data_IF_883202087140
#
_entry.id   IF_883202087140
#
_cell.length_a   1.000
_cell.length_b   1.000
_cell.length_c   1.000
_cell.angle_alpha   90.00
_cell.angle_beta   90.00
_cell.angle_gamma   90.00
#
_symmetry.space_group_name_H-M   'P 1'
#
loop_
_entity.id
_entity.type
_entity.pdbx_description
1 polymer ?
#
# COMPACT_ATOMS: atom_id res chain seq x y z
N UNK A 1 24.21 22.57 -1.01
CA UNK A 1 22.98 23.28 -1.34
C UNK A 1 21.82 22.41 -0.64
N UNK A 2 20.99 23.15 0.37
CA UNK A 2 19.76 22.05 1.25
C UNK A 2 18.75 21.38 0.31
N UNK A 3 19.19 20.05 0.88
CA UNK A 3 17.78 18.98 0.21
C UNK A 3 16.55 20.05 0.02
N UNK A 4 15.93 20.30 -0.66
CA UNK A 4 14.65 21.00 -0.53
C UNK A 4 13.58 20.43 0.30
N UNK A 5 12.59 20.26 1.07
CA UNK A 5 12.03 19.73 2.07
C UNK A 5 11.15 19.10 0.79
N UNK A 6 11.20 17.77 0.97
CA UNK A 6 10.21 16.93 0.10
C UNK A 6 9.10 16.02 1.05
N UNK A 7 7.89 16.03 -0.08
CA UNK A 7 7.35 15.18 0.88
C UNK A 7 6.50 14.19 -0.14
N UNK A 8 7.10 13.29 0.29
CA UNK A 8 6.55 12.18 -0.91
C UNK A 8 4.79 11.40 -0.34
N UNK A 9 4.06 11.02 -1.65
CA UNK A 9 2.84 10.84 -1.17
C UNK A 9 2.79 9.66 -2.22
N UNK A 10 2.24 8.70 -2.01
CA UNK A 10 2.15 7.07 -2.39
C UNK A 10 0.89 7.18 -2.87
N UNK A 11 0.02 6.95 -3.42
CA UNK A 11 -0.78 6.65 -3.95
C UNK A 11 -1.21 5.11 -4.10
N UNK A 12 -2.23 4.57 -3.84
CA UNK A 12 -2.67 3.05 -4.50
C UNK A 12 -3.89 2.99 -4.39
N UNK A 13 -4.42 2.24 -5.60
CA UNK A 13 -5.78 1.75 -5.83
C UNK A 13 -6.10 0.43 -6.14
N UNK A 14 -7.11 0.30 -5.25
CA UNK A 14 -7.16 -1.65 -4.81
C UNK A 14 -6.81 -2.25 -5.55
N UNK A 15 -6.79 -3.36 -5.42
CA UNK A 15 -6.68 -4.84 -5.43
C UNK A 15 -7.38 -5.10 -6.36
N UNK A 16 -8.65 -4.19 -6.51
CA UNK A 16 -10.04 -4.84 -7.03
C UNK A 16 -9.47 -4.69 -8.81
N UNK A 17 -8.67 -3.57 -9.61
CA UNK A 17 -8.56 -3.97 -10.85
C UNK A 17 -7.68 -4.86 -11.25
N UNK A 18 -7.51 -6.03 -10.26
CA UNK A 18 -7.13 -7.27 -10.95
C UNK A 18 -8.46 -8.50 -11.02
N UNK A 19 -9.33 -7.97 -10.82
CA UNK A 19 -10.54 -8.77 -11.05
C UNK A 19 -11.72 -8.35 -12.11
N UNK A 20 -10.94 -7.26 -12.86
CA UNK A 20 -11.52 -6.36 -13.84
C UNK A 20 -11.22 -7.35 -15.35
N UNK A 21 -12.60 -7.53 -16.20
CA UNK A 21 -12.04 -7.94 -17.17
C UNK A 21 -11.20 -6.82 -18.17
N UNK A 22 -10.07 -7.51 -19.45
CA UNK A 22 -8.84 -7.19 -19.74
C UNK A 22 -9.04 -5.63 -20.70
N UNK A 23 -10.57 -5.50 -21.62
CA UNK A 23 -11.11 -4.49 -21.69
C UNK A 23 -12.18 -3.13 -21.00
N UNK A 24 -12.55 -3.94 -20.03
CA UNK A 24 -13.08 -2.48 -18.90
C UNK A 24 -11.61 -2.26 -18.18
N UNK A 25 -11.02 -3.28 -17.70
CA UNK A 25 -9.89 -2.56 -17.43
C UNK A 25 -9.35 -1.60 -17.87
N UNK A 26 -8.61 -1.46 -18.92
CA UNK A 26 -8.26 -0.71 -20.13
C UNK A 26 -8.53 0.68 -20.12
N UNK A 27 -10.35 1.37 -20.21
CA UNK A 27 -11.04 2.32 -20.29
C UNK A 27 -10.90 3.23 -18.73
N UNK A 28 -11.22 2.02 -17.90
CA UNK A 28 -11.29 2.68 -16.51
C UNK A 28 -9.85 3.29 -15.96
N UNK A 29 -8.87 1.99 -16.43
CA UNK A 29 -7.67 2.73 -16.14
C UNK A 29 -7.08 3.78 -16.87
N UNK A 30 -7.51 3.86 -17.54
CA UNK A 30 -7.02 5.84 -18.63
C UNK A 30 -7.82 6.49 -17.78
N UNK A 31 -9.00 6.65 -17.61
CA UNK A 31 -10.17 7.47 -16.74
C UNK A 31 -9.49 7.92 -15.68
N UNK A 32 -9.23 6.77 -14.49
CA UNK A 32 -8.53 6.98 -13.46
C UNK A 32 -7.15 7.65 -13.22
N UNK A 33 -6.19 7.16 -14.35
CA UNK A 33 -4.74 8.06 -14.34
C UNK A 33 -5.08 9.36 -15.05
N UNK A 34 -5.94 9.75 -15.79
CA UNK A 34 -5.84 11.13 -16.19
C UNK A 34 -7.05 11.93 -14.99
N UNK A 35 -7.91 11.61 -14.06
CA UNK A 35 -8.17 11.85 -12.86
C UNK A 35 -6.90 12.43 -12.25
N UNK A 36 -6.61 10.88 -11.86
CA UNK A 36 -5.21 11.56 -10.91
C UNK A 36 -4.58 12.53 -11.32
N UNK A 37 -3.85 12.51 -12.13
CA UNK A 37 -2.64 13.36 -12.94
C UNK A 37 -3.11 14.57 -12.81
N UNK A 38 -4.08 14.97 -13.52
CA UNK A 38 -5.03 16.44 -13.36
C UNK A 38 -5.30 17.04 -12.20
N UNK A 39 -5.52 16.36 -10.91
CA UNK A 39 -5.46 16.63 -9.28
C UNK A 39 -3.94 16.61 -9.15
N UNK A 40 -3.00 15.84 -9.51
CA UNK A 40 -1.74 16.15 -9.05
C UNK A 40 -0.89 17.15 -9.94
N UNK A 41 -1.31 17.65 -10.80
CA UNK A 41 -0.87 18.79 -11.40
C UNK A 41 -1.27 19.80 -11.03
N UNK A 42 -2.94 20.00 -10.38
CA UNK A 42 -3.23 21.08 -9.68
C UNK A 42 -2.73 21.18 -8.14
N UNK A 43 -2.29 20.64 -7.59
CA UNK A 43 -1.74 20.79 -6.75
C UNK A 43 0.12 20.87 -6.77
N UNK A 44 0.96 21.06 -8.04
CA UNK A 44 2.20 21.16 -8.09
C UNK A 44 2.79 19.76 -7.97
N UNK A 45 1.74 18.80 -7.40
CA UNK A 45 2.80 17.42 -7.32
C UNK A 45 3.55 17.08 -8.87
N UNK A 46 4.87 16.54 -8.61
CA UNK A 46 5.07 15.55 -9.25
C UNK A 46 5.57 14.09 -9.14
N UNK A 47 5.05 13.64 -10.11
CA UNK A 47 4.99 12.33 -10.78
C UNK A 47 6.89 11.61 -10.73
N UNK A 48 6.90 10.61 -9.48
CA UNK A 48 8.51 10.21 -9.67
C UNK A 48 8.18 9.28 -10.33
N UNK A 49 7.33 8.39 -10.09
CA UNK A 49 7.12 6.64 -10.87
C UNK A 49 5.65 6.31 -10.65
N UNK A 50 5.37 5.72 -11.79
CA UNK A 50 3.76 5.51 -11.64
C UNK A 50 3.86 3.79 -12.24
N UNK A 51 3.10 2.99 -12.02
CA UNK A 51 2.58 1.73 -12.62
C UNK A 51 1.05 2.00 -12.57
N UNK A 52 0.75 1.00 -13.29
CA UNK A 52 -0.85 0.70 -13.35
C UNK A 52 -1.97 0.82 -12.20
N UNK A 53 -1.74 0.85 -11.14
CA UNK A 53 -2.17 0.63 -9.71
C UNK A 53 -1.30 1.89 -8.53
N UNK A 54 -0.33 1.96 -8.80
CA UNK A 54 0.08 2.66 -7.90
C UNK A 54 1.14 4.14 -8.49
N UNK A 55 0.77 4.67 -8.08
CA UNK A 55 1.87 6.29 -8.04
C UNK A 55 2.50 6.83 -6.53
N UNK A 56 3.93 7.24 -7.33
CA UNK A 56 4.97 7.75 -6.34
C UNK A 56 4.97 9.40 -6.65
N UNK A 57 4.53 10.37 -5.94
CA UNK A 57 4.96 11.59 -6.38
C UNK A 57 5.60 12.64 -5.03
N UNK A 58 6.04 13.84 -6.05
CA UNK A 58 6.82 14.22 -5.05
C UNK A 58 6.20 15.47 -4.93
N UNK A 59 6.11 16.42 -3.41
CA UNK A 59 5.48 17.85 -2.95
C UNK A 59 6.70 18.95 -2.51
N UNK A 60 6.75 20.08 -2.88
CA UNK A 60 7.25 20.88 -2.19
C UNK A 60 6.83 21.64 -0.61
N UNK A 61 5.73 21.34 -0.41
CA UNK A 61 4.80 21.92 -0.09
C UNK A 61 3.59 21.32 0.83
N UNK A 62 3.87 21.05 1.62
CA UNK A 62 3.00 20.15 2.71
C UNK A 62 1.56 20.60 2.64
N UNK A 63 0.81 21.58 2.22
CA UNK A 63 -0.52 22.32 1.98
C UNK A 63 -0.65 21.86 0.77
N UNK A 64 -0.11 21.51 -0.03
CA UNK A 64 -0.54 21.17 -1.28
C UNK A 64 -0.67 19.90 -1.19
N UNK A 65 0.24 19.21 -0.28
CA UNK A 65 0.31 17.53 -0.27
C UNK A 65 -0.94 17.58 -0.04
N UNK A 66 -1.34 18.03 1.08
CA UNK A 66 -2.50 17.48 2.01
C UNK A 66 -3.82 17.64 1.30
N UNK A 67 -4.14 18.57 0.76
CA UNK A 67 -4.88 19.19 -0.18
C UNK A 67 -5.07 18.15 -0.85
N UNK A 68 -4.23 18.04 -1.69
CA UNK A 68 -4.18 16.79 -2.94
C UNK A 68 -4.51 15.90 -2.69
N UNK A 69 -4.13 15.26 -1.32
CA UNK A 69 -4.86 14.07 -1.06
C UNK A 69 -6.51 13.92 -0.85
N UNK A 70 -6.33 15.05 -0.21
CA UNK A 70 -8.23 15.15 0.01
C UNK A 70 -9.15 15.02 -1.04
N UNK A 71 -8.75 15.96 -1.82
CA UNK A 71 -9.37 16.40 -3.19
C UNK A 71 -9.25 15.05 -3.96
N UNK A 72 -8.07 14.34 -4.17
CA UNK A 72 -7.94 12.81 -4.99
C UNK A 72 -8.78 11.60 -4.16
N UNK A 73 -9.36 11.83 -2.66
CA UNK A 73 -10.09 10.95 -1.83
C UNK A 73 -11.73 11.66 -2.64
N UNK A 74 -12.30 12.93 -2.47
CA UNK A 74 -13.48 13.10 -2.41
C UNK A 74 -14.16 12.45 -4.52
N UNK A 75 -12.53 13.34 -5.30
CA UNK A 75 -13.08 12.68 -6.79
C UNK A 75 -13.00 11.35 -6.99
N UNK A 76 -12.04 10.56 -6.22
CA UNK A 76 -12.29 9.05 -6.76
C UNK A 76 -13.76 8.45 -6.38
N UNK A 77 -14.79 9.06 -5.41
CA UNK A 77 -16.24 8.49 -5.28
C UNK A 77 -16.85 8.78 -6.42
N UNK A 78 -16.24 9.53 -7.50
CA UNK A 78 -17.08 10.14 -8.43
C UNK A 78 -16.47 9.80 -10.01
N UNK A 79 -15.40 8.85 -9.59
CA UNK A 79 -14.71 7.99 -10.79
C UNK A 79 -15.13 6.76 -11.51
N UNK A 80 -15.88 6.37 -10.56
CA UNK A 80 -16.16 4.81 -10.98
C UNK A 80 -18.05 4.42 -10.80
N UNK A 81 -18.97 5.02 -11.04
CA UNK A 81 -20.40 5.10 -11.05
C UNK A 81 -20.76 3.64 -11.20
N UNK A 82 -20.77 2.94 -11.81
CA UNK A 82 -21.07 1.27 -12.29
C UNK A 82 -20.48 0.70 -11.45
N UNK A 83 -19.56 0.66 -10.30
CA UNK A 83 -19.04 -0.63 -9.23
C UNK A 83 -19.46 -0.33 -7.98
N UNK A 84 -19.21 -1.60 -7.47
CA UNK A 84 -20.07 -1.23 -5.66
C UNK A 84 -18.73 -0.71 -5.02
N UNK A 85 -19.58 0.17 -3.88
CA UNK A 85 -19.02 1.23 -3.62
C UNK A 85 -18.21 0.98 -2.17
N UNK A 86 -18.04 -0.77 -2.09
CA UNK A 86 -17.22 -1.36 -0.58
C UNK A 86 -15.94 -1.27 -0.85
N UNK A 87 -15.22 -1.90 -2.35
CA UNK A 87 -14.41 -2.09 -2.76
C UNK A 87 -13.51 -0.30 -4.10
N UNK A 88 -14.03 0.42 -3.67
CA UNK A 88 -13.28 1.55 -4.28
C UNK A 88 -13.17 2.60 -3.41
N UNK A 89 -12.12 1.84 -2.92
CA UNK A 89 -10.83 2.74 -1.76
C UNK A 89 -9.42 2.66 -2.36
N UNK A 90 -9.00 4.28 -2.57
CA UNK A 90 -8.01 4.67 -2.85
C UNK A 90 -7.12 5.02 -1.61
N UNK A 91 -6.22 3.89 -1.47
CA UNK A 91 -5.04 4.45 -0.52
C UNK A 91 -3.59 5.43 -0.72
N UNK A 92 -3.66 5.89 0.15
CA UNK A 92 -2.56 7.05 0.43
C UNK A 92 -1.54 7.16 1.91
N UNK A 93 -0.37 6.80 1.39
CA UNK A 93 0.70 7.20 2.38
C UNK A 93 1.38 8.40 1.86
N UNK A 94 1.53 9.29 3.30
CA UNK A 94 2.33 10.61 3.03
C UNK A 94 3.45 10.69 4.21
N UNK A 95 4.61 10.59 3.48
CA UNK A 95 5.82 10.77 4.44
C UNK A 95 6.88 11.95 4.02
N UNK A 96 7.52 12.10 4.83
CA UNK A 96 9.09 13.53 5.07
C UNK A 96 9.99 12.71 4.44
N UNK A 97 10.58 13.24 3.02
CA UNK A 97 11.99 13.11 3.01
C UNK A 97 13.34 13.18 2.91
N UNK A 98 13.73 12.51 4.10
CA UNK A 98 15.40 13.26 4.50
C UNK A 98 16.38 12.96 4.17
N UNK A 99 16.44 12.59 2.53
CA UNK A 99 17.47 11.59 1.79
C UNK A 99 17.63 9.90 2.12
N UNK A 100 18.56 9.95 1.44
CA UNK A 100 18.35 8.26 1.19
C UNK A 100 17.01 7.11 1.06
N UNK A 101 16.21 7.65 0.27
CA UNK A 101 14.82 7.03 0.22
C UNK A 101 13.74 6.72 1.43
N UNK A 102 14.29 6.91 2.61
CA UNK A 102 13.46 6.49 3.86
C UNK A 102 11.99 6.92 3.95
N UNK A 103 11.86 8.03 3.42
CA UNK A 103 10.31 9.01 3.54
C UNK A 103 9.59 8.30 2.28
N UNK A 104 10.35 7.75 0.78
CA UNK A 104 9.83 7.20 0.03
C UNK A 104 9.39 5.51 0.51
N UNK A 105 9.97 5.20 1.54
CA UNK A 105 9.65 3.66 2.03
C UNK A 105 8.92 3.85 2.88
N UNK A 106 9.09 4.53 3.96
CA UNK A 106 7.51 4.62 4.84
C UNK A 106 6.69 5.29 4.60
N UNK A 107 6.25 5.97 3.44
CA UNK A 107 5.06 6.33 2.46
C UNK A 107 4.38 5.55 1.77
N UNK A 108 5.13 4.28 1.32
CA UNK A 108 4.83 3.03 0.32
C UNK A 108 4.32 1.85 1.71
N UNK A 109 5.29 1.54 2.89
CA UNK A 109 4.94 1.04 3.51
C UNK A 109 3.20 1.21 4.32
N UNK A 110 3.03 2.45 4.70
CA UNK A 110 2.24 2.68 4.78
C UNK A 110 0.92 2.40 4.12
N UNK A 111 0.83 2.84 3.09
CA UNK A 111 0.16 2.65 1.98
C UNK A 111 -0.46 1.10 1.97
N UNK A 112 0.88 0.05 1.61
CA UNK A 112 0.28 -1.27 1.37
C UNK A 112 -0.24 -1.98 2.58
N UNK A 113 0.22 -1.34 4.19
CA UNK A 113 0.01 -2.56 5.28
C UNK A 113 -0.95 -1.89 6.47
N UNK A 114 -1.37 -0.48 6.06
CA UNK A 114 -2.22 0.03 7.68
C UNK A 114 -3.60 -0.09 6.59
N UNK A 115 -4.48 -0.35 7.54
CA UNK A 115 -6.25 -0.25 7.17
C UNK A 115 -6.53 1.22 6.63
N UNK A 116 -6.20 2.08 7.38
CA UNK A 116 -7.13 3.08 7.25
C UNK A 116 -6.12 3.65 5.58
N UNK A 117 -7.48 4.91 5.08
CA UNK A 117 -7.57 5.13 3.53
C UNK A 117 -6.18 6.16 3.47
N UNK A 118 -6.12 7.23 3.93
CA UNK A 118 -5.12 7.79 4.47
C UNK A 118 -4.30 7.97 5.44
N UNK A 119 -3.12 8.33 5.56
CA UNK A 119 -1.71 7.40 6.57
C UNK A 119 -0.96 8.58 6.03
N UNK A 120 -0.44 9.69 7.38
CA UNK A 120 0.69 10.57 7.23
C UNK A 120 1.48 10.24 8.55
N UNK A 121 2.89 10.73 8.13
CA UNK A 121 4.16 10.81 9.14
C UNK A 121 3.40 11.74 10.17
N UNK A 122 4.16 11.65 11.61
CA UNK A 122 4.30 12.82 12.52
C UNK A 122 4.82 14.02 11.97
N UNK A 123 5.44 13.81 11.60
CA UNK A 123 6.40 15.24 10.46
C UNK A 123 5.52 16.13 9.56
N UNK A 124 4.75 15.59 9.32
CA UNK A 124 3.45 15.50 7.72
C UNK A 124 2.82 16.24 8.69
N UNK A 125 2.40 15.96 9.78
CA UNK A 125 0.99 16.48 10.37
C UNK A 125 2.11 17.74 10.91
N UNK A 126 2.92 17.64 11.65
CA UNK A 126 3.86 18.80 11.90
C UNK A 126 3.81 20.03 11.59
N UNK A 127 4.52 19.83 10.09
CA UNK A 127 4.55 20.88 9.15
C UNK A 127 3.46 21.46 8.85
N UNK A 128 2.31 20.54 8.59
CA UNK A 128 1.41 20.98 8.01
C UNK A 128 0.65 22.11 9.55
N UNK A 129 0.44 21.89 10.23
CA UNK A 129 0.20 23.09 11.49
C UNK A 129 1.19 23.79 11.50
N UNK A 130 1.99 23.77 11.07
CA UNK A 130 3.03 24.86 11.00
C UNK A 130 2.85 26.03 10.38
N UNK A 131 2.53 25.56 9.13
CA UNK A 131 2.43 26.47 7.73
C UNK A 131 0.87 27.14 7.80
N UNK A 132 -0.20 26.00 8.25
CA UNK A 132 -1.09 27.12 8.60
C UNK A 132 -2.17 27.24 9.72
N UNK A 133 -0.93 28.18 10.61
CA UNK A 133 -1.35 28.84 11.92
C UNK A 133 -2.89 27.94 12.69
N UNK A 134 -2.34 26.97 12.79
CA UNK A 134 -3.17 26.17 13.62
C UNK A 134 -4.32 25.32 13.00
N UNK A 135 -4.48 25.07 11.49
CA UNK A 135 -5.29 24.20 11.00
C UNK A 135 -4.99 22.65 11.20
N UNK A 136 -6.05 22.09 11.88
CA UNK A 136 -6.34 20.79 12.24
C UNK A 136 -6.42 19.72 10.71
N UNK A 137 -5.50 18.81 10.97
CA UNK A 137 -6.04 17.71 9.83
C UNK A 137 -7.24 16.98 10.61
N UNK A 138 -8.25 16.74 9.79
CA UNK A 138 -9.34 16.13 10.02
C UNK A 138 -8.85 14.43 10.83
N UNK A 139 -8.95 14.18 11.80
CA UNK A 139 -9.11 12.46 11.84
C UNK A 139 -9.65 11.92 11.34
N UNK A 140 -10.72 12.16 10.66
CA UNK A 140 -11.98 11.70 10.23
C UNK A 140 -11.62 10.95 9.01
N UNK A 141 -10.40 11.76 8.49
CA UNK A 141 -9.74 11.66 7.12
C UNK A 141 -8.50 11.43 7.28
N UNK A 142 -7.95 11.48 8.18
CA UNK A 142 -6.24 11.29 8.32
C UNK A 142 -5.94 10.47 9.02
N UNK A 143 -5.05 9.26 9.25
CA UNK A 143 -4.67 8.70 10.49
C UNK A 143 -3.49 9.16 10.51
N UNK A 144 -2.39 9.76 11.71
CA UNK A 144 -1.37 10.31 12.04
C UNK A 144 -0.69 9.15 12.73
N UNK A 145 0.26 8.23 12.00
CA UNK A 145 0.72 7.16 12.94
C UNK A 145 2.14 8.17 14.19
N UNK A 146 1.62 7.44 15.20
CA UNK A 146 2.62 7.61 16.17
C UNK A 146 4.13 7.67 15.72
N UNK A 147 5.49 8.18 16.74
CA UNK A 147 6.50 7.12 16.31
C UNK A 147 6.83 5.60 16.86
N UNK A 148 6.16 5.76 17.76
CA UNK A 148 6.27 4.34 18.21
C UNK A 148 5.43 3.18 16.99
N UNK A 149 4.98 3.48 16.31
CA UNK A 149 3.81 2.97 15.21
C UNK A 149 5.16 2.76 14.12
N UNK A 150 5.23 3.60 13.56
CA UNK A 150 6.41 4.39 12.82
C UNK A 150 7.38 3.21 12.84
N UNK A 151 7.93 3.47 14.30
CA UNK A 151 9.13 2.29 14.20
C UNK A 151 8.67 0.75 14.43
N UNK A 152 7.44 0.93 14.52
CA UNK A 152 6.98 -0.70 14.52
C UNK A 152 6.78 -1.27 13.43
N UNK A 153 6.32 -0.33 12.62
CA UNK A 153 5.73 -0.94 10.88
C UNK A 153 7.06 -1.13 10.06
N UNK A 154 8.25 0.07 10.42
CA UNK A 154 9.83 -0.75 9.92
C UNK A 154 10.08 -1.59 10.11
N UNK A 155 10.69 -2.10 11.24
CA UNK A 155 11.15 -3.09 11.80
C UNK A 155 10.33 -4.38 11.38
N UNK A 156 8.77 -3.93 11.56
CA UNK A 156 8.19 -5.21 10.98
C UNK A 156 8.60 -5.86 9.31
N UNK A 157 8.41 -4.93 9.10
CA UNK A 157 8.41 -5.00 7.00
C UNK A 157 9.98 -4.77 7.16
N UNK A 158 10.90 -4.82 7.24
CA UNK A 158 12.10 -4.66 7.23
C UNK A 158 12.32 -6.47 7.41
N UNK A 159 11.53 -6.91 8.68
CA UNK A 159 12.03 -8.45 8.60
C UNK A 159 11.56 -9.08 7.69
N UNK A 160 9.84 -8.61 7.94
CA UNK A 160 9.59 -9.71 6.58
C UNK A 160 9.94 -9.57 5.47
N UNK A 161 10.47 -8.56 4.97
CA UNK A 161 11.06 -8.72 3.61
C UNK A 161 12.17 -9.37 3.38
N UNK A 162 13.09 -9.58 4.25
CA UNK A 162 13.98 -10.78 4.57
C UNK A 162 13.84 -12.01 4.64
N UNK A 163 12.17 -12.57 5.51
CA UNK A 163 11.64 -13.93 5.72
C UNK A 163 10.74 -14.53 5.01
N UNK A 164 9.86 -13.39 4.06
CA UNK A 164 8.57 -13.72 3.97
C UNK A 164 8.54 -14.83 2.88
N UNK A 165 9.39 -15.23 1.99
CA UNK A 165 9.11 -16.84 0.83
C UNK A 165 9.87 -17.25 1.89
N UNK A 166 10.38 -17.75 2.78
CA UNK A 166 10.74 -18.93 3.62
C UNK A 166 9.87 -19.85 4.08
N UNK A 167 9.40 -21.08 3.36
CA UNK A 167 8.11 -21.70 4.71
C UNK A 167 7.83 -21.73 5.67
N UNK A 168 9.11 -21.88 6.40
CA UNK A 168 9.34 -22.85 7.86
C UNK A 168 9.66 -21.88 8.33
N UNK A 169 9.63 -20.55 8.56
CA UNK A 169 9.48 -19.40 9.26
C UNK A 169 8.24 -19.30 10.36
N UNK A 170 8.41 -18.94 11.68
CA UNK A 170 7.29 -18.97 12.49
C UNK A 170 6.82 -17.83 13.42
N UNK A 171 5.73 -17.92 13.39
CA UNK A 171 5.20 -16.37 14.17
C UNK A 171 6.14 -15.98 15.73
N UNK A 172 6.83 -17.00 16.28
CA UNK A 172 7.93 -17.08 17.09
C UNK A 172 8.94 -16.32 17.37
N UNK A 173 9.40 -16.34 15.29
CA UNK A 173 10.51 -15.68 15.43
C UNK A 173 10.73 -13.93 15.39
N UNK A 174 9.76 -13.44 15.44
CA UNK A 174 9.30 -12.31 15.45
C UNK A 174 9.27 -11.37 16.71
N UNK A 175 9.75 -11.91 17.65
CA UNK A 175 9.96 -11.38 19.05
C UNK A 175 11.08 -10.94 19.36
N UNK A 176 12.35 -11.49 19.05
CA UNK A 176 13.77 -10.81 19.11
C UNK A 176 14.14 -9.74 17.93
N UNK A 177 13.49 -10.03 16.75
CA UNK A 177 13.85 -9.15 15.76
C UNK A 177 13.05 -7.28 15.56
N UNK A 178 12.04 -7.87 16.50
CA UNK A 178 11.24 -6.62 16.41
C UNK A 178 11.21 -5.90 17.75
N UNK A 179 11.61 -6.92 18.65
CA UNK A 179 12.12 -6.59 20.34
C UNK A 179 10.78 -6.22 21.16
N UNK A 180 9.37 -7.32 20.86
CA UNK A 180 8.41 -6.76 20.94
C UNK A 180 7.47 -8.34 21.53
N UNK A 181 7.18 -8.49 22.92
CA UNK A 181 6.43 -9.87 23.17
C UNK A 181 4.95 -10.17 22.31
N UNK A 182 4.81 -10.96 22.13
CA UNK A 182 3.84 -11.90 21.39
C UNK A 182 2.47 -11.08 21.86
N UNK A 183 2.19 -11.17 22.77
CA UNK A 183 0.87 -10.25 23.17
C UNK A 183 0.96 -8.58 22.75
N UNK A 184 2.34 -8.10 22.65
CA UNK A 184 2.52 -6.31 21.97
C UNK A 184 2.52 -6.34 20.41
N UNK A 185 3.16 -7.54 19.61
CA UNK A 185 2.86 -7.86 18.61
C UNK A 185 1.29 -8.00 18.28
N UNK A 186 0.63 -8.85 18.36
CA UNK A 186 -0.80 -9.37 18.11
C UNK A 186 -1.50 -7.98 18.11
N UNK A 187 -1.70 -7.13 19.33
CA UNK A 187 -2.25 -6.26 19.73
C UNK A 187 -1.91 -4.73 18.72
N UNK A 188 -0.44 -4.72 18.32
CA UNK A 188 0.15 -3.46 17.07
C UNK A 188 -0.42 -4.30 15.63
N UNK A 189 -0.21 -5.32 15.43
CA UNK A 189 -0.81 -5.86 14.18
C UNK A 189 -2.56 -5.38 14.04
N UNK A 190 -3.26 -6.14 15.10
CA UNK A 190 -4.43 -5.84 14.53
C UNK A 190 -4.85 -4.28 15.11
N UNK A 191 -4.39 -3.60 15.65
CA UNK A 191 -4.38 -2.14 15.55
C UNK A 191 -4.35 -1.41 14.29
N UNK A 192 -2.83 -2.07 13.62
CA UNK A 192 -2.19 -1.05 12.47
C UNK A 192 -3.32 -1.69 11.27
N UNK A 193 -2.89 -2.99 11.54
CA UNK A 193 -3.33 -3.93 9.88
C UNK A 193 -5.15 -4.45 9.84
N UNK A 194 -5.58 -4.42 10.77
CA UNK A 194 -6.75 -5.00 11.34
C UNK A 194 -6.81 -6.54 11.46
N UNK A 195 -5.57 -7.31 10.98
CA UNK A 195 -5.49 -8.51 11.18
C UNK A 195 -3.69 -9.37 11.82
N UNK A 196 -4.11 -10.54 12.30
CA UNK A 196 -2.90 -11.03 13.02
C UNK A 196 -1.85 -11.03 12.22
N UNK A 197 -0.77 -11.49 12.57
CA UNK A 197 0.77 -11.27 12.14
C UNK A 197 0.60 -12.68 10.74
N UNK A 198 0.18 -13.60 11.31
CA UNK A 198 -0.16 -15.14 10.27
C UNK A 198 -0.56 -14.42 9.40
N UNK A 199 -2.18 -14.15 9.57
CA UNK A 199 -3.06 -13.56 8.48
C UNK A 199 -2.04 -13.22 7.34
N UNK A 200 -1.66 -11.70 7.69
CA UNK A 200 -0.77 -10.83 7.23
C UNK A 200 0.17 -11.18 6.63
N UNK A 201 1.05 -12.09 6.62
CA UNK A 201 2.13 -12.83 6.23
C UNK A 201 1.68 -13.67 5.23
N UNK A 202 0.51 -14.16 5.19
CA UNK A 202 0.14 -14.71 4.02
C UNK A 202 -0.67 -14.46 3.09
N UNK A 203 -1.28 -12.62 3.45
CA UNK A 203 -1.31 -11.85 2.35
C UNK A 203 -0.07 -11.51 1.92
N UNK A 204 1.02 -11.11 2.14
CA UNK A 204 2.00 -10.42 1.77
C UNK A 204 2.53 -11.67 0.66
N UNK A 205 2.68 -12.62 0.76
CA UNK A 205 2.88 -13.71 0.23
C UNK A 205 2.15 -13.61 -1.00
N UNK A 206 1.05 -13.84 -0.66
CA UNK A 206 -0.32 -13.68 -1.71
C UNK A 206 0.46 -12.60 -2.75
N UNK A 207 0.77 -11.39 -2.21
CA UNK A 207 0.24 -10.42 -3.29
C UNK A 207 2.03 -10.55 -4.23
N UNK A 208 2.82 -10.79 -3.34
CA UNK A 208 4.08 -11.49 -4.11
C UNK A 208 3.75 -12.34 -5.26
N UNK A 209 2.83 -13.31 -5.05
CA UNK A 209 2.84 -14.28 -5.92
C UNK A 209 2.26 -13.89 -6.85
N UNK A 210 1.16 -12.41 -7.12
CA UNK A 210 0.81 -12.32 -8.42
C UNK A 210 1.63 -11.12 -9.30
N UNK A 211 2.75 -10.85 -8.15
CA UNK A 211 4.01 -9.74 -8.99
C UNK A 211 4.34 -10.85 -9.71
N UNK A 212 5.05 -12.32 -9.13
CA UNK A 212 5.53 -13.42 -10.04
C UNK A 212 4.68 -13.95 -10.91
N UNK A 213 3.59 -14.05 -11.31
CA UNK A 213 2.58 -14.41 -11.77
C UNK A 213 2.79 -13.40 -13.45
N UNK A 214 2.67 -12.34 -13.02
CA UNK A 214 3.02 -11.20 -14.26
C UNK A 214 4.26 -11.45 -15.13
N UNK A 215 5.57 -11.93 -13.97
CA UNK A 215 6.94 -11.31 -14.68
C UNK A 215 7.49 -12.90 -15.11
N UNK A 216 6.64 -13.64 -14.56
CA UNK A 216 7.70 -15.26 -15.25
C UNK A 216 7.07 -15.95 -15.88
N UNK A 217 5.71 -16.00 -16.49
CA UNK A 217 4.99 -16.92 -17.00
C UNK A 217 5.51 -18.76 -16.03
N UNK A 218 5.53 -18.52 -14.63
CA UNK A 218 5.83 -19.95 -14.43
C UNK A 218 4.63 -20.59 -13.96
N UNK A 219 5.17 -22.42 -14.34
CA UNK A 219 3.77 -22.94 -13.84
C UNK A 219 3.31 -22.51 -11.94
N UNK A 220 1.99 -22.35 -11.52
CA UNK A 220 1.46 -22.10 -10.62
C UNK A 220 2.25 -22.85 -9.41
N UNK A 221 2.28 -23.99 -9.21
CA UNK A 221 3.21 -24.71 -8.66
C UNK A 221 4.60 -24.37 -8.04
N UNK A 222 5.05 -23.54 -9.12
CA UNK A 222 6.49 -22.99 -8.85
C UNK A 222 6.37 -21.45 -8.45
N UNK A 223 5.18 -20.97 -8.77
CA UNK A 223 4.81 -19.81 -8.05
C UNK A 223 4.81 -19.88 -6.59
N UNK A 224 3.58 -20.61 -6.21
CA UNK A 224 3.41 -21.03 -4.79
C UNK A 224 4.65 -21.22 -4.13
N UNK A 225 5.58 -22.34 -4.46
CA UNK A 225 7.16 -22.60 -3.89
C UNK A 225 7.75 -21.27 -3.89
N UNK A 226 7.85 -20.46 -4.74
CA UNK A 226 8.46 -19.06 -4.84
C UNK A 226 8.17 -18.21 -3.83
N UNK A 227 7.09 -17.57 -3.49
CA UNK A 227 5.95 -17.25 -2.54
C UNK A 227 6.29 -18.05 -1.38
N UNK A 228 7.00 -18.98 -1.00
CA UNK A 228 6.93 -19.18 0.61
C UNK A 228 5.73 -20.11 1.02
N UNK A 229 4.33 -20.85 -0.16
CA UNK A 229 3.74 -22.36 -0.01
C UNK A 229 4.34 -23.31 0.02
N UNK A 230 4.58 -24.27 1.22
CA UNK A 230 4.66 -25.58 1.29
C UNK A 230 3.92 -26.54 -0.02
N UNK A 231 2.27 -26.06 0.12
CA UNK A 231 1.53 -26.79 -0.25
C UNK A 231 0.80 -25.82 -1.57
N UNK A 232 0.80 -26.49 -3.05
CA UNK A 232 0.34 -25.08 -4.25
C UNK A 232 -1.55 -25.26 -3.97
N UNK A 233 -2.04 -26.58 -3.81
CA UNK A 233 -3.15 -26.32 -3.39
C UNK A 233 -3.97 -25.93 -2.46
N UNK A 234 -3.18 -25.47 -1.33
CA UNK A 234 -3.32 -24.72 -0.21
C UNK A 234 -3.28 -23.19 -0.78
N UNK A 235 -1.88 -22.72 -1.60
CA UNK A 235 -2.02 -22.02 -2.16
C UNK A 235 -2.84 -21.50 -2.67
N UNK A 236 -3.31 -22.50 -3.96
CA UNK A 236 -4.62 -22.47 -4.71
C UNK A 236 -5.77 -21.32 -4.17
N UNK A 237 -6.22 -22.48 -2.66
CA UNK A 237 -7.27 -22.02 -1.96
C UNK A 237 -7.58 -20.49 -1.55
N UNK A 238 -6.30 -20.46 -0.68
CA UNK A 238 -5.83 -18.67 -0.30
C UNK A 238 -6.20 -17.57 -0.87
N UNK A 239 -5.80 -18.11 -2.20
CA UNK A 239 -5.76 -17.15 -3.68
C UNK A 239 -6.94 -16.94 -4.05
N UNK A 240 -7.90 -17.89 -4.17
CA UNK A 240 -9.14 -17.63 -4.52
C UNK A 240 -10.23 -17.25 -3.90
N UNK A 241 -10.01 -17.23 -2.38
CA UNK A 241 -10.46 -17.16 -1.37
C UNK A 241 -10.48 -15.43 -0.90
N UNK A 242 -9.26 -15.18 -1.49
CA UNK A 242 -8.62 -13.34 -1.26
C UNK A 242 -9.37 -12.54 -2.35
N UNK A 243 -8.56 -12.88 -3.81
CA UNK A 243 -9.10 -12.59 -5.39
C UNK A 243 -10.19 -13.01 -5.91
N UNK A 244 -10.76 -13.62 -5.03
CA UNK A 244 -12.03 -14.04 -5.54
C UNK A 244 -11.81 -15.34 -7.40
N UNK A 245 -10.79 -15.26 -7.59
CA UNK A 245 -10.29 -15.92 -9.01
C UNK A 245 -9.15 -17.28 -8.96
N UNK A 246 -9.15 -18.24 -9.80
CA UNK A 246 -8.09 -19.13 -9.15
C UNK A 246 -7.31 -18.70 -10.05
N UNK A 247 -5.43 -19.22 -9.45
CA UNK A 247 -4.31 -18.64 -10.22
C UNK A 247 -4.47 -18.78 -11.66
N UNK A 248 -4.65 -19.81 -11.98
CA UNK A 248 -4.36 -20.45 -13.52
C UNK A 248 -5.11 -19.42 -14.20
N UNK A 249 -6.47 -19.08 -14.15
CA UNK A 249 -7.34 -18.23 -14.49
C UNK A 249 -6.55 -16.25 -14.32
N UNK A 250 -6.53 -16.11 -13.40
CA UNK A 250 -5.64 -14.99 -13.65
C UNK A 250 -4.38 -14.72 -14.08
N UNK A 251 -3.56 -16.08 -14.20
CA UNK A 251 -2.41 -15.47 -15.13
C UNK A 251 -2.82 -15.67 -17.01
N UNK A 252 -3.95 -16.39 -17.39
CA UNK A 252 -4.47 -17.17 -18.41
C UNK A 252 -4.85 -15.27 -18.67
N UNK A 253 -5.69 -14.58 -18.07
CA UNK A 253 -6.15 -13.48 -18.09
C UNK A 253 -5.08 -11.88 -18.45
N UNK A 254 -3.97 -12.10 -17.95
CA UNK A 254 -2.27 -11.48 -18.06
C UNK A 254 -1.18 -11.91 -18.65
N UNK A 255 -1.65 -13.28 -19.55
CA UNK A 255 -0.62 -13.83 -20.38
C UNK A 255 -0.77 -12.95 -21.78
N UNK A 256 -0.34 -12.11 -22.00
CA UNK A 256 0.23 -11.13 -23.07
C UNK A 256 0.92 -11.84 -24.23
#
# INVERSE_FOLDING_TARGET
MKLQDTYIMVIETSDYLHRLEANQFNLFTQKLHNGISKVLNKFKGRIISQSDNTYKTSFNQVTDTILCAIKLQYNFKYITPKFDNSIRRLKIGIAYEEGNGKGSTLATRMCETIKDQVVIEARVKNAYQKENKNAFINKDHFRTLKVSETTFLTKLMDYIETVWNNPTFSIDDFHEPLGYSKSQIYRKMVSLTGVPLSTFIKNYRLNKAMHLMYFRKNKISEVAKHSGFINPSYFSKCFKDRFEILPSRYLQQHSL
#
